data_IF_588986049494
#
_entry.id   IF_588986049494
#
_cell.length_a   1.000
_cell.length_b   1.000
_cell.length_c   1.000
_cell.angle_alpha   90.00
_cell.angle_beta   90.00
_cell.angle_gamma   90.00
#
_symmetry.space_group_name_H-M   'P 1'
#
loop_
_entity.id
_entity.type
_entity.pdbx_description
1 polymer ?
#
# COMPACT_ATOMS: atom_id res chain seq x y z
N UNK A 1 -20.60 -4.65 -38.89
CA UNK A 1 -20.10 -4.30 -40.09
C UNK A 1 -19.35 -2.88 -39.41
N UNK A 2 -19.48 -2.45 -38.37
CA UNK A 2 -19.12 -0.87 -38.47
C UNK A 2 -18.08 -1.12 -37.06
N UNK A 3 -17.47 -1.87 -36.13
CA UNK A 3 -16.86 -2.12 -35.12
C UNK A 3 -15.45 -1.97 -35.60
N UNK A 4 -14.96 -2.13 -36.84
CA UNK A 4 -13.35 -2.14 -37.42
C UNK A 4 -13.22 -1.46 -37.75
N UNK A 5 -13.38 -0.05 -38.22
CA UNK A 5 -12.92 1.24 -38.21
C UNK A 5 -12.97 2.32 -37.30
N UNK A 6 -13.09 1.98 -35.79
CA UNK A 6 -12.62 2.44 -35.04
C UNK A 6 -11.24 2.20 -34.22
N UNK A 7 -10.62 0.92 -34.47
CA UNK A 7 -9.51 -0.04 -33.98
C UNK A 7 -8.39 0.54 -34.90
N UNK A 8 -8.81 1.04 -35.87
CA UNK A 8 -7.45 1.45 -36.82
C UNK A 8 -6.98 2.78 -36.53
N UNK A 9 -7.66 4.11 -36.20
CA UNK A 9 -7.45 5.05 -35.93
C UNK A 9 -6.50 5.69 -34.87
N UNK A 10 -6.57 4.57 -33.61
CA UNK A 10 -5.84 4.37 -32.24
C UNK A 10 -4.01 4.49 -32.83
N UNK A 11 -3.65 2.93 -34.20
CA UNK A 11 -2.61 2.97 -33.76
C UNK A 11 -1.66 3.56 -34.38
N UNK A 12 -2.13 5.10 -35.43
CA UNK A 12 -1.64 5.86 -35.63
C UNK A 12 -1.15 7.10 -35.60
N UNK A 13 -1.06 7.11 -34.27
CA UNK A 13 -1.00 8.27 -33.08
C UNK A 13 0.51 7.69 -31.73
N UNK A 14 0.05 6.65 -32.21
CA UNK A 14 1.92 6.39 -31.07
C UNK A 14 3.32 6.35 -31.75
N UNK A 15 3.57 6.90 -32.41
CA UNK A 15 4.60 6.82 -33.60
C UNK A 15 5.32 8.16 -33.85
N UNK A 16 4.85 9.54 -33.31
CA UNK A 16 4.52 11.09 -32.80
C UNK A 16 5.22 11.33 -32.27
N UNK A 17 6.62 10.99 -31.80
CA UNK A 17 7.16 11.66 -30.35
C UNK A 17 8.76 11.53 -30.16
N UNK A 18 9.66 10.96 -31.45
CA UNK A 18 11.14 11.63 -31.30
C UNK A 18 11.56 12.16 -31.76
N UNK A 19 12.30 13.11 -31.73
CA UNK A 19 13.25 13.74 -32.37
C UNK A 19 13.56 15.46 -31.95
N UNK A 20 14.15 14.95 -30.77
CA UNK A 20 14.93 16.37 -30.00
C UNK A 20 16.76 15.95 -30.58
N UNK A 21 17.12 17.23 -31.01
CA UNK A 21 18.72 16.76 -31.62
C UNK A 21 19.88 17.02 -30.44
N UNK A 22 20.58 16.07 -30.40
CA UNK A 22 21.98 15.87 -29.76
C UNK A 22 22.74 17.53 -29.84
N UNK A 23 22.88 18.46 -29.03
CA UNK A 23 24.07 19.00 -28.84
C UNK A 23 24.92 18.79 -28.14
N UNK A 24 26.15 18.06 -28.68
CA UNK A 24 27.19 17.77 -28.48
C UNK A 24 28.58 18.94 -27.71
N UNK A 25 28.57 19.05 -26.35
CA UNK A 25 29.45 19.92 -25.86
C UNK A 25 30.79 19.31 -25.12
N UNK A 26 31.61 19.21 -26.20
CA UNK A 26 32.76 18.60 -25.09
C UNK A 26 33.56 19.34 -24.20
N UNK A 27 33.49 19.03 -22.95
CA UNK A 27 33.97 19.52 -21.53
C UNK A 27 35.27 18.81 -21.16
N UNK A 28 36.62 19.41 -21.10
CA UNK A 28 37.45 18.93 -20.46
C UNK A 28 37.76 18.82 -19.47
N UNK A 29 38.15 17.91 -18.69
CA UNK A 29 38.51 17.51 -17.34
C UNK A 29 39.88 18.17 -16.67
N UNK A 30 40.17 18.80 -15.60
CA UNK A 30 41.25 19.02 -14.84
C UNK A 30 42.19 17.78 -14.36
N UNK A 31 43.34 17.73 -14.59
CA UNK A 31 43.88 16.51 -14.09
C UNK A 31 43.82 16.12 -12.33
N UNK A 32 43.44 14.72 -12.29
CA UNK A 32 43.46 14.20 -10.48
C UNK A 32 44.59 13.92 -9.90
N UNK A 33 44.63 15.15 -8.81
CA UNK A 33 45.34 14.91 -7.49
C UNK A 33 45.07 13.91 -6.93
N UNK A 34 46.61 12.83 -6.57
CA UNK A 34 46.53 11.83 -6.06
C UNK A 34 46.45 11.95 -4.54
N UNK A 35 45.73 11.46 -3.55
CA UNK A 35 46.26 11.64 -2.21
C UNK A 35 46.93 10.34 -1.70
N UNK A 36 47.72 10.24 -0.59
CA UNK A 36 48.07 8.92 0.35
C UNK A 36 47.45 8.27 1.32
N UNK A 37 46.98 6.90 0.98
CA UNK A 37 46.38 6.15 1.79
C UNK A 37 46.54 6.25 3.40
N UNK A 38 45.43 6.84 4.08
CA UNK A 38 45.53 6.94 5.28
C UNK A 38 44.94 5.22 6.06
N UNK A 39 45.83 4.94 6.81
CA UNK A 39 45.56 3.12 7.12
C UNK A 39 45.16 3.38 9.12
N UNK A 40 43.67 2.99 8.69
CA UNK A 40 43.14 3.45 10.35
C UNK A 40 42.67 2.22 10.70
N UNK A 41 43.26 1.49 11.50
CA UNK A 41 43.06 0.20 12.54
C UNK A 41 41.61 0.43 13.47
N UNK A 42 40.69 0.38 13.17
CA UNK A 42 39.85 0.43 14.27
C UNK A 42 39.36 -0.95 14.98
N UNK A 43 39.78 -1.51 16.37
CA UNK A 43 39.54 -2.12 17.34
C UNK A 43 38.43 -1.96 17.46
N UNK A 44 37.48 -3.46 17.56
CA UNK A 44 35.97 -3.39 18.01
C UNK A 44 36.10 -3.51 19.36
N UNK A 45 34.91 -2.75 20.34
CA UNK A 45 34.66 -3.14 21.52
C UNK A 45 34.13 -4.75 21.74
N UNK A 46 34.72 -5.28 23.21
CA UNK A 46 34.29 -6.84 22.91
C UNK A 46 32.61 -6.98 23.48
N UNK A 47 31.69 -7.43 22.54
CA UNK A 47 30.08 -8.17 22.90
C UNK A 47 30.38 -8.43 24.03
N UNK A 48 29.53 -7.60 24.75
CA UNK A 48 28.00 -8.03 26.38
C UNK A 48 27.25 -9.22 25.67
N UNK A 49 26.99 -10.26 25.91
CA UNK A 49 26.26 -11.13 25.96
C UNK A 49 25.13 -11.26 27.15
N UNK A 50 24.48 -10.13 27.39
CA UNK A 50 23.10 -10.41 27.99
C UNK A 50 22.41 -11.71 27.80
N UNK A 51 22.98 -12.59 29.16
CA UNK A 51 22.05 -13.79 28.82
C UNK A 51 20.80 -13.54 30.32
N UNK A 52 19.40 -13.57 29.55
CA UNK A 52 18.20 -13.38 29.96
C UNK A 52 17.69 -14.58 30.85
N UNK A 53 18.03 -14.50 32.41
CA UNK A 53 17.47 -15.80 32.53
C UNK A 53 15.59 -15.98 32.89
N UNK A 54 14.60 -16.53 32.47
CA UNK A 54 13.41 -16.80 32.83
C UNK A 54 13.21 -16.88 34.60
N UNK A 55 12.41 -16.49 35.54
CA UNK A 55 11.95 -16.15 36.05
C UNK A 55 11.73 -18.00 36.59
N UNK A 56 11.71 -18.91 37.85
CA UNK A 56 11.73 -20.81 38.10
C UNK A 56 9.69 -20.31 38.12
N UNK A 57 8.92 -21.36 37.55
CA UNK A 57 7.68 -21.78 37.72
C UNK A 57 7.45 -21.99 39.09
N UNK A 58 6.63 -21.89 40.00
CA UNK A 58 6.68 -22.30 40.97
C UNK A 58 5.64 -23.02 41.20
N UNK A 59 5.78 -24.92 41.47
CA UNK A 59 5.03 -25.60 41.27
C UNK A 59 4.20 -25.72 42.36
N UNK A 60 3.51 -25.63 42.81
CA UNK A 60 2.85 -25.69 44.23
C UNK A 60 1.99 -27.23 44.09
N UNK A 61 2.76 -28.21 44.84
CA UNK A 61 2.12 -29.96 44.98
C UNK A 61 1.13 -29.30 46.05
N UNK A 62 -0.33 -29.72 46.04
CA UNK A 62 -1.19 -29.58 46.87
C UNK A 62 -1.36 -31.24 47.26
N UNK A 63 -0.84 -31.80 48.49
CA UNK A 63 -1.65 -33.13 49.13
C UNK A 63 -2.37 -32.88 49.67
N UNK A 64 -3.65 -33.81 49.20
CA UNK A 64 -4.94 -34.02 49.55
C UNK A 64 -4.66 -35.50 50.72
N UNK A 65 -5.48 -35.19 51.66
CA UNK A 65 -5.63 -36.28 53.12
C UNK A 65 -6.75 -36.97 52.47
N UNK A 66 -7.03 -38.27 52.37
CA UNK A 66 -8.22 -38.55 52.14
C UNK A 66 -8.86 -39.23 53.13
N UNK A 67 -9.90 -38.17 53.89
CA UNK A 67 -10.76 -39.10 54.65
C UNK A 67 -12.08 -40.32 54.48
N UNK A 68 -12.26 -41.01 54.72
CA UNK A 68 -13.33 -41.88 54.35
C UNK A 68 -14.08 -41.92 55.21
N UNK A 69 -15.64 -41.32 54.68
CA UNK A 69 -16.83 -41.82 55.82
C UNK A 69 -17.99 -41.42 54.75
N UNK A 70 -18.88 -42.46 54.25
CA UNK A 70 -20.40 -42.88 54.00
C UNK A 70 -21.00 -42.01 52.73
N UNK A 71 -21.63 -43.13 51.93
CA UNK A 71 -22.12 -43.39 50.78
C UNK A 71 -23.13 -42.02 50.58
N UNK A 72 -23.04 -41.47 49.79
CA UNK A 72 -24.20 -40.60 49.23
C UNK A 72 -24.26 -40.72 47.59
N UNK A 73 -25.04 -40.50 46.75
CA UNK A 73 -25.05 -40.95 45.11
C UNK A 73 -24.25 -39.24 44.69
N UNK A 74 -22.92 -39.64 44.26
CA UNK A 74 -22.97 -37.85 43.60
C UNK A 74 -23.25 -38.28 41.92
N UNK A 75 -24.25 -37.55 41.46
CA UNK A 75 -24.12 -37.51 40.26
C UNK A 75 -22.84 -36.64 39.83
N UNK A 76 -22.27 -36.93 39.07
CA UNK A 76 -21.32 -36.58 38.58
C UNK A 76 -21.53 -35.78 37.16
N UNK A 77 -21.64 -34.21 37.28
CA UNK A 77 -21.53 -33.97 36.02
C UNK A 77 -20.45 -32.96 35.70
N UNK A 78 -19.76 -34.22 34.68
CA UNK A 78 -18.24 -33.19 33.72
C UNK A 78 -18.70 -32.69 33.11
N UNK A 79 -18.15 -31.02 33.43
CA UNK A 79 -18.22 -29.70 33.14
C UNK A 79 -17.12 -30.17 31.65
N UNK A 80 -17.31 -30.20 30.37
CA UNK A 80 -16.85 -30.20 29.44
C UNK A 80 -16.09 -28.70 29.54
N UNK A 81 -15.28 -28.33 30.15
CA UNK A 81 -14.67 -27.26 29.44
C UNK A 81 -14.26 -27.17 27.98
N UNK A 82 -14.85 -26.81 26.68
CA UNK A 82 -14.27 -26.42 25.54
C UNK A 82 -13.24 -25.27 25.76
N UNK A 83 -12.02 -25.20 26.08
CA UNK A 83 -11.14 -24.01 25.33
C UNK A 83 -11.06 -23.28 24.28
N UNK A 84 -11.94 -23.02 23.55
CA UNK A 84 -11.66 -22.58 22.36
C UNK A 84 -10.26 -21.64 22.37
N UNK A 85 -9.62 -21.58 21.51
CA UNK A 85 -7.91 -21.22 21.42
C UNK A 85 -8.74 -20.72 20.29
N UNK A 86 -9.21 -18.99 20.69
CA UNK A 86 -8.87 -18.27 19.97
C UNK A 86 -7.91 -17.91 18.56
N UNK A 87 -7.54 -18.06 17.45
CA UNK A 87 -6.54 -17.82 17.02
C UNK A 87 -6.07 -16.36 16.88
N UNK A 88 -5.07 -15.93 17.16
CA UNK A 88 -4.68 -14.52 17.22
C UNK A 88 -5.92 -13.52 15.70
N UNK A 89 -6.11 -12.41 15.66
CA UNK A 89 -6.60 -12.00 14.39
C UNK A 89 -5.85 -12.06 13.19
N UNK A 90 -6.24 -12.21 12.44
CA UNK A 90 -5.44 -12.36 10.85
C UNK A 90 -6.31 -11.64 9.58
N UNK A 91 -5.90 -11.20 8.58
CA UNK A 91 -6.25 -10.17 7.90
C UNK A 91 -7.40 -11.13 7.05
N UNK A 92 -7.79 -10.81 6.19
CA UNK A 92 -9.16 -11.15 5.68
C UNK A 92 -7.84 -11.80 4.23
N UNK A 93 -7.46 -13.19 3.67
CA UNK A 93 -6.98 -13.12 2.43
C UNK A 93 -8.03 -12.50 1.25
N UNK A 94 -7.25 -12.42 0.10
CA UNK A 94 -7.80 -11.99 -1.11
C UNK A 94 -9.14 -12.64 -1.45
N UNK A 95 -8.91 -14.12 -1.93
CA UNK A 95 -9.39 -14.53 -1.93
C UNK A 95 -11.57 -14.42 -1.06
N UNK A 96 -10.57 -14.28 -0.13
CA UNK A 96 -11.78 -13.98 1.20
C UNK A 96 -12.83 -12.96 0.74
N UNK A 97 -12.03 -11.70 0.32
CA UNK A 97 -12.60 -10.29 0.13
C UNK A 97 -13.12 -10.78 -1.57
N UNK A 98 -12.17 -11.06 -2.07
CA UNK A 98 -13.27 -11.20 -3.56
C UNK A 98 -14.52 -12.19 -4.05
N UNK A 99 -14.60 -13.11 -2.82
CA UNK A 99 -16.03 -13.91 -2.34
C UNK A 99 -16.71 -13.04 -1.75
N UNK A 100 -16.97 -11.91 -1.25
CA UNK A 100 -18.32 -11.06 -0.54
C UNK A 100 -19.04 -10.36 -2.00
N UNK A 101 -20.30 -10.56 -1.65
CA UNK A 101 -20.77 -10.41 -2.47
C UNK A 101 -21.18 -8.87 -2.16
N UNK A 102 -20.42 -7.74 -2.02
CA UNK A 102 -19.88 -6.41 -2.14
C UNK A 102 -19.07 -5.67 -2.37
N UNK A 103 -18.89 -4.52 -2.99
CA UNK A 103 -17.91 -3.56 -2.74
C UNK A 103 -17.22 -3.46 -2.49
N UNK A 104 -15.45 -3.29 -2.39
CA UNK A 104 -14.69 -3.49 -1.84
C UNK A 104 -14.64 -1.99 -1.36
N UNK A 105 -14.13 -1.28 -0.21
CA UNK A 105 -13.73 -0.07 -0.17
C UNK A 105 -12.17 -0.38 0.98
N UNK A 106 -11.18 0.39 -0.62
CA UNK A 106 -9.95 0.57 -0.26
C UNK A 106 -9.46 2.33 -0.23
N UNK A 107 -8.88 2.47 0.89
CA UNK A 107 -8.20 4.13 1.38
C UNK A 107 -6.62 3.80 0.31
N UNK A 108 -7.46 4.79 -0.90
CA UNK A 108 -5.96 5.50 -1.99
C UNK A 108 -4.82 5.96 -0.69
N UNK A 109 -3.55 5.80 -0.40
CA UNK A 109 -2.52 6.23 0.09
C UNK A 109 -3.21 6.41 1.83
N UNK A 110 -4.18 5.49 2.46
CA UNK A 110 -4.89 6.27 3.50
C UNK A 110 -5.47 7.34 3.35
N UNK A 111 -6.17 7.60 2.26
CA UNK A 111 -7.20 8.75 2.28
C UNK A 111 -6.61 10.34 1.79
N UNK A 112 -5.77 10.31 1.05
CA UNK A 112 -4.99 11.52 0.76
C UNK A 112 -5.65 12.63 0.47
N UNK A 113 -7.12 12.64 0.10
CA UNK A 113 -7.98 14.10 -0.14
C UNK A 113 -8.54 14.42 0.77
N UNK A 114 -8.81 13.65 2.06
CA UNK A 114 -9.05 13.72 3.40
C UNK A 114 -7.84 14.20 4.86
N UNK A 115 -6.90 13.66 4.05
CA UNK A 115 -5.51 12.94 5.24
C UNK A 115 -4.45 13.38 4.48
N UNK A 116 -3.05 13.73 5.49
CA UNK A 116 -1.88 13.81 4.23
C UNK A 116 -1.80 12.34 4.21
N UNK A 117 -1.37 11.77 3.18
CA UNK A 117 -1.09 10.56 2.51
C UNK A 117 0.06 10.02 2.74
N UNK A 118 -0.08 8.75 2.98
CA UNK A 118 0.95 7.93 3.51
C UNK A 118 2.21 8.00 4.75
N UNK A 119 0.85 8.38 5.58
CA UNK A 119 1.45 8.64 6.84
C UNK A 119 0.35 7.63 8.16
N UNK A 120 1.27 7.38 8.94
CA UNK A 120 0.49 6.53 10.19
C UNK A 120 -0.91 7.32 10.39
N UNK A 121 -1.17 8.80 10.66
CA UNK A 121 -2.51 8.96 10.70
C UNK A 121 -3.51 8.92 9.79
N UNK A 122 -3.16 9.04 8.57
CA UNK A 122 -4.05 8.88 7.12
C UNK A 122 -3.94 7.37 7.34
N UNK A 123 -3.89 6.33 7.35
CA UNK A 123 -3.59 4.85 7.85
C UNK A 123 -4.97 4.65 8.82
N UNK A 124 -4.23 4.92 9.96
CA UNK A 124 -5.32 4.81 11.06
C UNK A 124 -7.00 5.75 10.80
N UNK A 125 -6.73 6.78 10.15
CA UNK A 125 -8.19 7.25 9.91
C UNK A 125 -9.16 6.62 9.04
N UNK A 126 -8.41 5.58 7.73
CA UNK A 126 -8.88 5.14 6.93
C UNK A 126 -9.55 4.24 7.94
N UNK A 127 -8.72 3.02 8.52
CA UNK A 127 -9.14 2.00 8.81
C UNK A 127 -10.03 2.31 10.32
N UNK A 128 -10.34 3.87 10.81
CA UNK A 128 -11.06 3.98 11.72
C UNK A 128 -12.71 4.39 10.93
N UNK A 129 -12.23 4.59 9.63
CA UNK A 129 -13.52 5.17 8.71
C UNK A 129 -14.33 3.46 8.46
N UNK A 130 -13.50 2.10 8.71
CA UNK A 130 -14.33 0.79 8.22
C UNK A 130 -13.82 0.53 6.93
N UNK A 131 -12.69 0.79 6.64
CA UNK A 131 -12.14 0.03 4.55
C UNK A 131 -11.81 -1.17 4.65
N UNK A 132 -11.39 -1.71 3.77
CA UNK A 132 -11.80 -3.08 3.74
C UNK A 132 -10.43 -3.43 3.83
N UNK A 133 -9.50 -2.65 2.75
CA UNK A 133 -7.72 -2.34 2.25
C UNK A 133 -7.40 -0.81 2.76
N UNK A 134 -6.06 -1.33 3.00
CA UNK A 134 -5.26 0.22 2.97
C UNK A 134 -4.32 -0.07 1.50
N UNK A 135 -4.37 0.59 0.47
CA UNK A 135 -3.55 1.36 -0.31
C UNK A 135 -2.69 1.90 -0.19
N UNK A 136 -1.21 1.43 -0.55
CA UNK A 136 0.02 2.08 -0.33
C UNK A 136 1.09 2.18 -1.34
N UNK A 137 1.67 3.33 -2.11
CA UNK A 137 2.84 3.07 -2.89
C UNK A 137 3.96 2.97 -1.96
N UNK A 138 4.52 1.80 -2.72
CA UNK A 138 6.34 1.83 -1.70
C UNK A 138 7.32 1.59 -2.80
N UNK A 139 8.67 2.39 -1.98
CA UNK A 139 9.57 2.62 -2.63
C UNK A 139 10.78 1.95 -2.30
N UNK A 140 12.19 2.14 -2.64
CA UNK A 140 13.26 1.23 -2.00
C UNK A 140 13.94 2.24 -1.37
N UNK A 141 14.56 2.53 -0.52
CA UNK A 141 15.40 3.46 0.20
C UNK A 141 17.07 2.92 0.35
N UNK A 142 18.25 3.82 -0.04
CA UNK A 142 19.69 3.65 0.10
C UNK A 142 19.94 2.29 1.17
N UNK A 143 19.35 2.35 2.08
CA UNK A 143 19.34 1.10 3.08
C UNK A 143 19.17 -0.17 2.66
N UNK A 144 18.17 -0.66 2.04
CA UNK A 144 17.56 -1.50 1.40
C UNK A 144 16.33 -1.67 2.35
N UNK A 145 15.30 -1.04 2.68
CA UNK A 145 13.91 -0.72 3.26
C UNK A 145 13.09 -0.06 2.59
N UNK A 146 12.02 -1.14 2.15
CA UNK A 146 10.67 -0.05 1.94
C UNK A 146 9.85 0.87 2.42
N UNK A 147 9.82 1.89 2.08
CA UNK A 147 9.21 3.20 2.94
C UNK A 147 8.16 3.17 1.86
N UNK A 148 6.72 3.56 2.41
CA UNK A 148 5.87 4.34 2.13
C UNK A 148 5.01 5.48 1.80
N UNK A 149 6.10 5.56 -0.02
CA UNK A 149 6.08 6.95 -0.25
C UNK A 149 5.84 6.98 -1.99
N UNK A 150 4.65 7.82 -2.82
CA UNK A 150 4.75 7.76 -4.11
C UNK A 150 5.66 8.24 -4.76
N UNK A 151 6.14 9.29 -4.41
CA UNK A 151 7.15 10.22 -5.45
C UNK A 151 8.98 9.87 -5.82
N UNK A 152 9.55 10.07 -6.74
CA UNK A 152 11.08 9.33 -6.60
C UNK A 152 11.57 10.17 -5.79
N UNK A 153 11.26 11.42 -5.70
CA UNK A 153 11.53 12.24 -4.67
C UNK A 153 10.88 12.85 -3.41
N UNK A 154 11.64 13.37 -1.60
CA UNK A 154 10.75 14.29 -1.39
C UNK A 154 10.16 14.80 -1.16
N UNK A 155 10.04 15.52 -2.11
CA UNK A 155 9.41 17.15 -2.48
C UNK A 155 8.13 17.38 -2.49
N UNK A 156 7.27 16.48 -3.01
CA UNK A 156 5.95 16.38 -3.00
C UNK A 156 5.40 16.09 -1.81
N UNK A 157 5.66 16.08 -0.98
CA UNK A 157 4.98 15.68 0.70
C UNK A 157 5.95 16.32 1.58
N UNK A 158 7.08 16.65 1.12
CA UNK A 158 7.97 17.14 2.71
C UNK A 158 8.64 18.69 2.33
N UNK A 159 9.01 19.25 3.26
CA UNK A 159 9.52 20.40 3.01
C UNK A 159 11.50 20.47 2.63
N UNK A 160 11.60 19.06 2.85
CA UNK A 160 12.35 18.53 2.34
C UNK A 160 13.74 18.47 0.39
N UNK A 161 14.78 17.62 0.04
CA UNK A 161 14.72 17.72 -0.94
C UNK A 161 15.91 16.35 -0.67
N UNK A 162 15.57 15.64 -2.27
CA UNK A 162 16.17 14.25 -2.39
C UNK A 162 15.92 13.18 -2.52
N UNK A 163 16.38 11.90 -3.01
CA UNK A 163 15.73 10.82 -3.89
C UNK A 163 15.91 10.15 -2.81
N UNK A 164 14.10 8.74 -2.88
CA UNK A 164 14.26 8.13 -1.77
C UNK A 164 15.20 7.21 -2.16
N UNK A 165 15.30 6.45 -3.40
CA UNK A 165 16.40 5.64 -3.24
C UNK A 165 18.13 6.08 -3.07
N UNK A 166 18.70 7.06 -2.92
CA UNK A 166 19.76 7.90 -2.51
C UNK A 166 19.47 8.33 -1.01
N UNK A 167 18.56 7.98 -0.34
CA UNK A 167 18.22 8.29 1.52
C UNK A 167 18.07 7.18 2.34
N UNK A 168 18.99 7.06 3.19
CA UNK A 168 18.36 6.15 4.81
C UNK A 168 17.48 6.22 5.00
N UNK A 169 16.61 5.25 5.05
CA UNK A 169 15.25 5.60 6.20
C UNK A 169 14.96 6.14 7.90
N UNK A 170 16.07 6.80 7.85
CA UNK A 170 16.59 7.56 9.10
C UNK A 170 16.27 8.84 8.72
N UNK A 171 17.07 9.58 7.65
CA UNK A 171 17.01 10.47 6.75
C UNK A 171 15.38 10.73 6.39
N UNK A 172 15.00 9.50 5.70
CA UNK A 172 13.62 10.10 5.27
C UNK A 172 12.74 10.47 6.52
N UNK A 173 12.81 9.39 7.45
CA UNK A 173 11.60 9.94 8.74
C UNK A 173 12.27 10.72 9.75
N UNK A 174 13.22 11.60 9.18
CA UNK A 174 13.47 12.75 9.96
C UNK A 174 12.32 14.06 9.00
N UNK A 175 12.13 13.60 7.99
CA UNK A 175 11.52 14.54 7.52
C UNK A 175 10.00 14.65 8.05
N UNK A 176 9.33 15.68 8.03
CA UNK A 176 7.81 15.97 8.14
C UNK A 176 6.92 15.88 6.63
N UNK A 177 6.47 14.50 6.77
CA UNK A 177 5.19 13.95 5.38
C UNK A 177 3.86 14.57 4.97
N UNK A 178 3.52 15.70 6.12
CA UNK A 178 2.47 16.10 5.93
C UNK A 178 2.36 17.75 5.52
N UNK A 179 3.95 17.97 5.27
CA UNK A 179 4.14 19.44 4.93
C UNK A 179 3.68 20.35 4.08
N UNK A 180 3.10 19.80 2.93
CA UNK A 180 2.22 20.23 1.96
C UNK A 180 1.06 19.69 1.61
N UNK A 181 0.48 19.05 2.61
CA UNK A 181 -1.00 18.83 2.76
C UNK A 181 -1.99 19.89 3.40
N UNK A 182 -2.97 20.41 2.49
CA UNK A 182 -4.21 20.81 2.79
C UNK A 182 -5.55 20.48 2.41
N UNK A 183 -6.27 20.47 3.09
CA UNK A 183 -7.91 20.01 3.09
C UNK A 183 -8.43 20.82 2.09
N UNK A 184 -7.93 21.68 1.65
CA UNK A 184 -8.72 22.43 0.86
C UNK A 184 -8.14 22.36 -0.95
N UNK A 185 -6.58 22.27 -0.90
CA UNK A 185 -6.01 21.58 -2.39
C UNK A 185 -5.03 20.75 -2.16
N UNK A 186 -5.19 19.87 -2.87
CA UNK A 186 -3.77 18.50 -2.77
C UNK A 186 -3.73 17.91 -4.31
N UNK A 187 -2.33 18.35 -4.76
CA UNK A 187 -1.45 18.99 -4.04
C UNK A 187 -1.16 20.28 -4.62
N UNK A 188 -0.82 21.27 -3.41
CA UNK A 188 -1.04 22.59 -3.69
C UNK A 188 0.26 23.25 -3.17
N UNK A 189 1.41 24.51 -2.95
CA UNK A 189 2.20 24.71 -2.34
C UNK A 189 2.65 25.98 -2.24
N UNK A 190 1.60 27.10 -2.86
CA UNK A 190 1.24 28.54 -2.94
C UNK A 190 0.31 28.93 -1.79
N UNK A 191 -0.08 27.97 -1.31
CA UNK A 191 -0.88 28.71 -0.23
C UNK A 191 -0.38 29.40 0.89
N UNK A 192 -1.18 29.90 1.74
CA UNK A 192 -1.02 30.53 2.98
C UNK A 192 -0.50 29.43 4.22
N UNK A 193 0.95 29.73 4.67
CA UNK A 193 1.33 28.80 6.20
C UNK A 193 0.29 28.35 6.86
N UNK A 194 -0.91 29.15 6.64
CA UNK A 194 -2.40 28.50 7.88
C UNK A 194 -3.03 27.58 7.58
N UNK A 195 -2.88 27.13 5.85
CA UNK A 195 -4.09 26.25 4.65
C UNK A 195 -3.13 24.87 5.43
N UNK A 196 -1.88 24.71 5.81
CA UNK A 196 -1.42 23.61 5.87
C UNK A 196 -1.39 22.90 7.44
N UNK A 197 -2.63 22.66 8.21
CA UNK A 197 -2.64 22.41 9.13
C UNK A 197 -1.57 21.03 9.47
N UNK A 198 -1.11 20.15 9.16
CA UNK A 198 0.07 19.51 9.85
C UNK A 198 1.37 19.85 9.48
N UNK A 199 1.59 21.04 9.01
CA UNK A 199 2.78 21.75 8.78
C UNK A 199 3.69 22.06 10.09
N UNK A 200 4.40 21.05 10.37
CA UNK A 200 5.59 21.37 11.55
C UNK A 200 5.00 20.10 12.65
N UNK A 201 4.03 19.39 12.58
CA UNK A 201 3.96 18.26 13.57
C UNK A 201 4.70 17.71 13.75
N UNK A 202 5.27 16.85 12.63
CA UNK A 202 6.18 15.23 13.20
C UNK A 202 7.87 16.56 13.52
N UNK A 203 8.11 17.55 13.45
CA UNK A 203 9.08 18.63 13.45
C UNK A 203 8.56 19.02 15.57
N UNK A 204 7.71 19.09 15.93
CA UNK A 204 6.90 19.15 17.28
C UNK A 204 6.95 20.53 17.48
N UNK A 205 6.64 21.72 16.06
CA UNK A 205 6.62 22.87 16.56
C UNK A 205 4.76 23.09 16.32
N UNK A 206 4.23 22.27 16.06
CA UNK A 206 3.10 21.99 15.77
C UNK A 206 2.51 20.99 16.60
N UNK A 207 1.54 21.20 17.36
CA UNK A 207 0.89 20.03 18.56
C UNK A 207 0.08 18.94 17.62
N UNK A 208 0.65 17.52 17.68
CA UNK A 208 -0.51 16.53 17.09
C UNK A 208 -1.72 16.48 17.59
N UNK A 209 -2.47 16.08 16.39
CA UNK A 209 -4.27 16.03 16.88
C UNK A 209 -4.10 14.75 18.25
N UNK A 210 -5.57 14.94 19.13
CA UNK A 210 -5.76 14.31 20.05
C UNK A 210 -5.14 12.59 19.87
N UNK A 211 -4.46 11.37 20.35
CA UNK A 211 -4.55 10.75 20.19
C UNK A 211 -3.59 10.52 19.24
N UNK A 212 -2.85 10.96 18.45
CA UNK A 212 -1.69 11.12 17.60
C UNK A 212 -0.31 11.46 18.36
N UNK A 213 0.76 11.14 17.81
CA UNK A 213 2.37 11.62 18.23
C UNK A 213 2.89 12.50 16.74
N UNK A 214 4.01 13.00 17.15
CA UNK A 214 4.66 13.33 15.80
C UNK A 214 4.87 12.66 14.83
N UNK A 215 5.40 10.83 15.51
CA UNK A 215 5.84 10.19 14.66
C UNK A 215 4.68 9.56 14.20
N UNK A 216 3.36 9.85 14.56
CA UNK A 216 2.49 9.34 12.78
C UNK A 216 2.26 10.39 11.81
N UNK A 217 3.21 11.28 11.52
CA UNK A 217 3.64 12.46 10.48
C UNK A 217 4.73 12.11 9.91
N UNK A 218 5.59 11.01 9.83
CA UNK A 218 6.57 10.81 9.27
C UNK A 218 6.99 10.01 8.15
N UNK A 219 7.34 10.23 7.60
CA UNK A 219 7.22 8.59 5.94
C UNK A 219 7.57 7.52 6.88
N UNK A 220 6.82 6.58 6.69
CA UNK A 220 6.92 4.79 7.44
C UNK A 220 7.22 4.08 6.32
N UNK A 221 7.68 3.08 7.45
CA UNK A 221 8.27 1.58 6.26
C UNK A 221 6.79 1.05 5.89
N UNK A 222 7.03 0.34 5.25
CA UNK A 222 5.58 -0.69 4.92
C UNK A 222 5.73 -1.82 5.66
N UNK A 223 6.70 -2.40 6.57
CA UNK A 223 6.84 -3.40 7.34
C UNK A 223 5.89 -2.63 8.79
N UNK A 224 6.24 -0.92 9.55
CA UNK A 224 5.09 -0.33 10.30
C UNK A 224 4.19 -0.20 9.92
N UNK A 225 3.55 -0.02 9.00
CA UNK A 225 2.46 -0.31 8.33
C UNK A 225 1.59 -1.53 8.67
N UNK A 226 2.23 -2.46 7.36
CA UNK A 226 1.21 -4.09 7.69
C UNK A 226 1.33 -4.36 9.40
N UNK A 227 2.15 -4.28 10.19
CA UNK A 227 2.41 -4.64 11.66
C UNK A 227 1.26 -4.01 12.45
N UNK A 228 0.98 -2.70 12.14
CA UNK A 228 -0.46 -1.46 12.83
C UNK A 228 -1.30 -2.08 12.45
N UNK A 229 -1.92 -2.60 10.95
CA UNK A 229 -2.75 -3.06 10.46
C UNK A 229 -2.99 -4.74 10.14
N UNK A 230 -2.85 -5.39 11.50
CA UNK A 230 -2.86 -7.15 11.14
C UNK A 230 -3.64 -8.05 10.82
N UNK A 231 -5.78 -6.79 10.67
CA UNK A 231 -6.25 -7.00 10.32
C UNK A 231 -7.15 -7.09 9.35
N UNK A 232 -6.35 -5.85 8.57
CA UNK A 232 -6.42 -5.13 7.42
C UNK A 232 -5.68 -6.12 6.05
N UNK A 233 -6.53 -6.14 5.17
CA UNK A 233 -5.32 -6.64 3.99
C UNK A 233 -5.17 -5.49 3.11
N UNK A 234 -3.67 -5.32 2.60
CA UNK A 234 -3.09 -4.75 1.58
C UNK A 234 -3.35 -4.37 0.18
N UNK A 235 -3.22 -3.54 -0.31
CA UNK A 235 -3.13 -3.17 -1.93
C UNK A 235 -1.15 -2.28 -1.69
N UNK A 236 -0.77 -2.81 -2.44
CA UNK A 236 1.03 -2.26 -2.58
C UNK A 236 1.20 -2.18 -3.86
N UNK A 237 1.72 -0.92 -4.14
CA UNK A 237 2.08 -0.50 -5.38
C UNK A 237 3.72 -0.61 -5.41
N UNK A 238 4.16 -1.32 -6.42
CA UNK A 238 5.91 -0.74 -6.18
C UNK A 238 6.43 0.01 -7.46
N UNK A 239 6.66 1.23 -6.84
CA UNK A 239 6.82 2.58 -8.28
C UNK A 239 8.01 2.26 -8.42
N UNK A 240 8.80 1.89 -7.86
CA UNK A 240 10.10 1.26 -8.38
C UNK A 240 10.38 1.26 -9.56
N UNK A 241 10.48 1.21 -10.70
CA UNK A 241 10.60 0.67 -12.69
C UNK A 241 11.94 1.13 -12.89
N UNK A 242 12.86 1.11 -12.10
CA UNK A 242 14.35 1.45 -12.77
C UNK A 242 14.94 0.45 -12.27
N UNK A 243 16.22 0.77 -11.91
CA UNK A 243 17.77 -0.16 -11.69
C UNK A 243 17.19 -0.64 -10.06
N UNK A 244 16.54 0.16 -9.58
CA UNK A 244 15.86 -0.29 -8.17
C UNK A 244 14.77 -1.46 -8.06
N UNK A 245 14.39 -2.00 -9.00
CA UNK A 245 12.97 -2.50 -9.38
C UNK A 245 13.02 -4.01 -8.94
N UNK A 246 14.16 -4.42 -9.12
CA UNK A 246 14.47 -6.00 -8.41
C UNK A 246 14.81 -5.60 -6.95
N UNK A 247 15.42 -4.82 -6.33
CA UNK A 247 15.90 -4.73 -4.77
C UNK A 247 14.64 -4.16 -4.16
N UNK A 248 13.15 -3.36 -4.55
CA UNK A 248 12.40 -3.14 -4.28
C UNK A 248 11.26 -4.48 -4.30
N UNK A 249 11.56 -5.11 -5.28
CA UNK A 249 10.76 -6.75 -4.86
C UNK A 249 11.21 -7.76 -4.46
N UNK A 250 12.37 -7.89 -4.11
CA UNK A 250 12.96 -8.49 -2.93
C UNK A 250 12.84 -7.86 -1.12
N UNK A 251 12.79 -6.91 -1.38
CA UNK A 251 12.50 -6.23 0.39
C UNK A 251 11.08 -6.91 0.77
N UNK A 252 9.90 -6.53 -0.27
CA UNK A 252 8.64 -6.57 -0.53
C UNK A 252 8.54 -7.96 0.01
N UNK A 253 8.72 -8.86 -0.95
CA UNK A 253 8.96 -10.41 -0.53
C UNK A 253 9.34 -10.85 0.47
N UNK A 254 10.09 -10.63 1.28
CA UNK A 254 10.82 -10.74 2.79
C UNK A 254 9.85 -10.29 3.57
N UNK A 255 9.48 -9.16 3.50
CA UNK A 255 8.53 -8.65 4.21
C UNK A 255 7.59 -9.33 4.39
N UNK A 256 6.52 -9.54 3.50
CA UNK A 256 5.80 -10.25 3.35
C UNK A 256 5.74 -11.96 3.74
N UNK A 257 6.98 -12.40 3.70
CA UNK A 257 7.31 -14.03 3.93
C UNK A 257 7.70 -13.88 6.18
N UNK A 258 8.41 -12.49 6.03
CA UNK A 258 8.21 -12.43 7.68
C UNK A 258 6.91 -12.18 8.27
N UNK A 259 6.12 -11.41 7.89
CA UNK A 259 4.63 -10.64 8.51
C UNK A 259 3.69 -12.02 8.51
N UNK A 260 3.99 -13.16 7.01
CA UNK A 260 3.15 -13.96 6.79
C UNK A 260 1.39 -13.34 6.16
N UNK A 261 2.01 -12.46 5.77
CA UNK A 261 1.37 -11.99 4.54
C UNK A 261 1.07 -11.89 3.10
N UNK A 262 1.22 -13.04 2.37
CA UNK A 262 1.36 -13.45 1.11
C UNK A 262 -0.21 -13.27 0.31
N UNK A 263 -0.84 -14.44 1.51
CA UNK A 263 -2.15 -14.03 1.07
C UNK A 263 -3.58 -12.96 1.43
N UNK A 264 -2.84 -11.58 1.61
CA UNK A 264 -3.66 -10.87 2.09
C UNK A 264 -2.66 -9.45 1.60
N UNK A 265 -2.37 -9.72 0.42
CA UNK A 265 -2.29 -8.45 -0.01
C UNK A 265 -2.27 -8.80 -1.72
N UNK A 266 -2.46 -8.01 -2.65
CA UNK A 266 -2.86 -7.40 -3.94
C UNK A 266 -0.96 -6.81 -3.47
N UNK A 267 -0.33 -6.84 -5.03
CA UNK A 267 0.97 -6.00 -5.87
C UNK A 267 0.87 -5.54 -6.93
N UNK A 268 0.87 -4.29 -7.08
CA UNK A 268 0.49 -3.99 -8.05
C UNK A 268 1.69 -3.03 -8.68
N UNK A 269 1.86 -2.53 -10.13
CA UNK A 269 2.69 -1.48 -10.96
C UNK A 269 2.22 -1.24 -11.61
N UNK A 270 2.22 0.13 -12.14
CA UNK A 270 2.32 0.52 -14.32
C UNK A 270 3.21 -0.14 -14.92
N UNK A 271 4.25 -0.90 -14.43
CA UNK A 271 5.28 -1.80 -15.37
C UNK A 271 4.86 -2.43 -14.82
N UNK A 272 4.36 -3.73 -16.50
CA UNK A 272 4.40 -4.98 -16.36
C UNK A 272 5.02 -5.70 -16.28
N UNK A 273 6.87 -5.32 -16.83
CA UNK A 273 7.77 -5.79 -16.56
C UNK A 273 8.31 -5.88 -14.82
N UNK A 274 7.92 -5.07 -13.88
CA UNK A 274 7.74 -4.93 -12.52
C UNK A 274 7.07 -6.12 -11.92
N UNK A 275 5.38 -6.10 -12.67
CA UNK A 275 4.33 -7.34 -12.60
C UNK A 275 5.32 -8.85 -12.59
N UNK A 276 5.22 -8.79 -13.51
CA UNK A 276 5.74 -9.98 -14.63
C UNK A 276 6.75 -10.58 -13.13
N UNK A 277 8.16 -9.20 -13.45
CA UNK A 277 9.45 -10.17 -12.28
C UNK A 277 8.67 -10.50 -10.43
N UNK A 278 7.87 -9.69 -10.33
CA UNK A 278 7.11 -9.92 -8.85
C UNK A 278 6.80 -11.11 -9.27
N UNK A 279 5.97 -11.61 -9.81
CA UNK A 279 5.05 -13.03 -10.29
C UNK A 279 5.89 -14.38 -10.06
N UNK A 280 7.17 -13.84 -10.52
CA UNK A 280 8.22 -15.15 -11.03
C UNK A 280 8.47 -15.28 -9.45
N UNK A 281 8.64 -14.58 -8.64
CA UNK A 281 9.44 -15.08 -7.51
C UNK A 281 8.22 -15.36 -6.80
N UNK A 282 7.16 -14.70 -6.46
CA UNK A 282 6.09 -14.86 -5.55
C UNK A 282 4.52 -14.67 -6.47
N UNK A 283 4.54 -16.25 -7.15
CA UNK A 283 3.63 -16.77 -7.80
C UNK A 283 2.14 -16.91 -6.82
N UNK A 284 2.60 -17.29 -5.83
CA UNK A 284 1.58 -17.34 -4.63
C UNK A 284 0.55 -15.68 -3.96
N UNK A 285 1.04 -14.89 -4.65
CA UNK A 285 0.63 -13.53 -4.25
C UNK A 285 -0.20 -13.05 -5.45
N UNK A 286 -0.92 -12.47 -4.71
CA UNK A 286 -2.42 -11.45 -5.95
C UNK A 286 -1.76 -10.57 -6.63
N UNK A 287 -2.04 -10.32 -7.62
CA UNK A 287 -1.29 -8.83 -8.78
C UNK A 287 -2.71 -8.44 -9.45
N UNK A 288 -2.44 -7.61 -9.83
CA UNK A 288 -3.20 -6.90 -10.94
C UNK A 288 -2.40 -6.56 -12.01
N UNK A 289 -2.64 -6.23 -13.45
CA UNK A 289 -1.53 -6.08 -14.06
C UNK A 289 -1.46 -5.05 -14.50
N UNK A 290 0.03 -4.39 -15.30
CA UNK A 290 0.42 -3.56 -15.28
C UNK A 290 0.03 -2.47 -16.85
N UNK A 291 0.32 -1.57 -17.25
CA UNK A 291 0.01 -0.24 -18.48
C UNK A 291 0.01 -1.17 -18.90
N UNK A 292 0.98 -1.94 -19.59
CA UNK A 292 1.22 -2.37 -21.35
C UNK A 292 0.43 -3.84 -21.07
N UNK A 293 0.60 -4.80 -20.24
CA UNK A 293 -0.80 -5.79 -20.56
C UNK A 293 -1.84 -5.23 -20.21
N UNK A 294 -2.13 -4.79 -19.74
CA UNK A 294 -3.58 -3.65 -20.04
C UNK A 294 -4.36 -3.68 -21.25
N UNK A 295 -3.04 -2.77 -22.14
CA UNK A 295 -3.31 -2.05 -23.37
C UNK A 295 -3.64 -3.37 -24.30
N UNK A 296 -2.38 -4.35 -24.13
CA UNK A 296 -2.62 -5.76 -25.37
C UNK A 296 -3.90 -6.70 -25.00
N UNK A 297 -4.43 -6.98 -23.81
CA UNK A 297 -5.63 -7.40 -23.56
C UNK A 297 -6.65 -6.69 -23.38
N UNK A 298 -7.16 -5.47 -23.71
CA UNK A 298 -8.08 -4.80 -24.09
C UNK A 298 -8.05 -4.19 -25.69
N UNK A 299 -6.93 -3.41 -25.94
CA UNK A 299 -6.94 -3.33 -27.37
C UNK A 299 -6.29 -4.04 -28.33
N UNK A 300 -5.29 -5.22 -27.85
CA UNK A 300 -4.66 -6.14 -28.82
C UNK A 300 -5.54 -7.28 -29.14
N UNK A 301 -6.42 -7.84 -27.49
CA UNK A 301 -7.13 -8.58 -27.91
C UNK A 301 -5.94 -10.01 -27.35
N UNK A 302 -5.05 -9.50 -26.51
CA UNK A 302 -4.51 -10.51 -25.85
C UNK A 302 -4.86 -11.32 -24.92
N UNK A 303 -4.68 -12.32 -23.83
CA UNK A 303 -5.10 -13.20 -22.91
C UNK A 303 -4.53 -12.27 -22.00
N UNK A 304 -5.35 -12.10 -20.80
CA UNK A 304 -5.01 -11.62 -19.76
C UNK A 304 -3.97 -12.65 -18.79
N UNK A 305 -3.09 -12.43 -17.90
CA UNK A 305 -2.19 -13.23 -17.03
C UNK A 305 -3.18 -13.43 -15.73
N UNK A 306 -2.55 -14.38 -15.27
CA UNK A 306 -3.27 -15.03 -13.85
C UNK A 306 -3.71 -13.73 -13.08
N UNK A 307 -4.92 -12.66 -12.98
CA UNK A 307 -4.47 -11.75 -12.00
C UNK A 307 -5.89 -12.00 -11.67
N UNK A 308 -6.58 -11.73 -10.26
CA UNK A 308 -7.65 -11.78 -9.83
C UNK A 308 -8.24 -10.30 -10.18
N UNK A 309 -7.93 -9.16 -9.84
CA UNK A 309 -8.04 -8.28 -10.27
C UNK A 309 -7.46 -7.26 -11.33
N UNK A 310 -8.42 -6.14 -11.62
CA UNK A 310 -7.79 -5.00 -12.78
C UNK A 310 -7.65 -3.62 -11.79
N UNK A 311 -7.00 -2.80 -12.05
CA UNK A 311 -7.02 -1.84 -11.13
C UNK A 311 -7.27 -0.84 -12.46
N UNK A 312 -8.09 0.15 -12.40
CA UNK A 312 -7.87 0.91 -13.83
C UNK A 312 -8.66 2.89 -13.51
N UNK A 313 -8.16 3.50 -13.99
CA UNK A 313 -8.95 4.69 -13.46
C UNK A 313 -9.85 5.14 -14.59
N UNK A 314 -11.22 5.94 -14.59
CA UNK A 314 -12.06 6.39 -15.54
C UNK A 314 -11.99 6.88 -16.77
N UNK A 315 -10.43 7.19 -16.43
CA UNK A 315 -10.05 8.34 -18.07
C UNK A 315 -8.30 7.66 -17.38
N UNK A 316 -7.76 7.64 -18.93
CA UNK A 316 -6.44 6.97 -19.05
C UNK A 316 -6.05 8.13 -20.41
N UNK A 317 -5.05 8.74 -20.32
CA UNK A 317 -4.50 9.77 -21.50
C UNK A 317 -5.67 10.18 -22.20
N UNK A 318 -6.65 10.44 -21.69
CA UNK A 318 -8.04 11.22 -22.30
C UNK A 318 -8.69 9.89 -22.87
N UNK A 319 -8.42 8.90 -23.12
CA UNK A 319 -9.41 7.36 -23.03
C UNK A 319 -10.60 7.06 -22.21
N UNK A 320 -11.64 7.44 -22.26
CA UNK A 320 -12.90 6.28 -21.35
C UNK A 320 -12.16 4.74 -21.25
N UNK A 321 -11.91 4.88 -20.19
CA UNK A 321 -11.73 3.29 -19.71
C UNK A 321 -13.33 2.62 -19.70
N UNK A 322 -13.57 2.89 -18.99
CA UNK A 322 -15.20 2.19 -18.22
C UNK A 322 -15.88 2.45 -19.32
N UNK A 323 -15.85 1.79 -20.40
CA UNK A 323 -16.88 1.65 -21.41
C UNK A 323 -17.10 0.07 -21.54
N UNK A 324 -18.09 -0.22 -22.43
CA UNK A 324 -19.00 -1.40 -22.89
C UNK A 324 -18.14 -2.50 -23.39
N UNK A 325 -16.88 -2.44 -24.12
CA UNK A 325 -15.92 -2.85 -24.20
C UNK A 325 -15.39 -3.47 -23.67
N UNK A 326 -14.63 -2.48 -22.60
CA UNK A 326 -14.52 -2.64 -21.17
C UNK A 326 -14.72 -3.79 -20.35
N UNK A 327 -15.83 -3.13 -19.81
CA UNK A 327 -16.78 -4.17 -18.90
C UNK A 327 -17.26 -5.89 -20.18
N UNK A 328 -17.03 -6.04 -21.41
CA UNK A 328 -17.26 -7.27 -21.70
C UNK A 328 -16.00 -7.96 -21.38
N UNK A 329 -14.79 -7.60 -21.72
CA UNK A 329 -13.81 -8.28 -21.60
C UNK A 329 -13.38 -8.19 -20.19
N UNK A 330 -13.89 -7.75 -19.32
CA UNK A 330 -13.83 -7.99 -17.84
C UNK A 330 -14.96 -9.26 -17.60
N UNK A 331 -16.14 -9.07 -17.99
CA UNK A 331 -16.71 -10.41 -17.87
C UNK A 331 -16.54 -11.82 -18.48
N UNK A 332 -15.88 -11.36 -19.74
CA UNK A 332 -15.07 -12.84 -20.06
C UNK A 332 -13.85 -13.34 -19.63
N UNK A 333 -13.17 -12.60 -18.79
CA UNK A 333 -11.71 -12.81 -18.01
C UNK A 333 -12.10 -13.22 -16.54
N UNK A 334 -13.62 -13.27 -16.06
CA UNK A 334 -14.13 -13.44 -14.78
C UNK A 334 -13.14 -12.41 -13.84
N UNK A 335 -12.59 -11.64 -14.14
CA UNK A 335 -11.74 -10.60 -12.72
C UNK A 335 -12.74 -9.62 -12.19
N UNK A 336 -12.16 -9.28 -10.84
CA UNK A 336 -12.63 -7.98 -10.49
C UNK A 336 -12.32 -6.74 -10.92
N UNK A 337 -12.93 -5.20 -10.66
CA UNK A 337 -12.69 -4.34 -11.08
C UNK A 337 -12.33 -3.38 -9.88
N UNK A 338 -11.20 -2.77 -9.69
CA UNK A 338 -11.36 -2.09 -8.99
C UNK A 338 -10.90 -0.50 -9.86
N UNK A 339 -11.71 0.42 -9.31
CA UNK A 339 -11.72 1.81 -9.80
C UNK A 339 -10.78 2.70 -8.88
N UNK A 340 -9.60 3.46 -9.44
CA UNK A 340 -8.86 4.98 -8.60
C UNK A 340 -9.39 5.84 -9.42
N UNK A 341 -9.75 6.90 -8.84
CA UNK A 341 -10.69 8.03 -9.48
C UNK A 341 -9.23 9.24 -9.60
N UNK A 342 -9.01 9.63 -11.10
CA UNK A 342 -8.16 10.42 -11.72
C UNK A 342 -8.23 11.77 -11.29
N UNK A 343 -9.36 12.27 -10.58
CA UNK A 343 -9.16 13.67 -9.95
C UNK A 343 -9.71 14.01 -9.48
N UNK A 344 -9.58 15.32 -8.36
CA UNK A 344 -10.26 14.88 -6.90
C UNK A 344 -11.71 15.60 -7.16
N UNK A 345 -12.35 16.04 -8.29
CA UNK A 345 -13.75 16.38 -8.60
C UNK A 345 -14.70 14.78 -8.58
N UNK A 346 -13.76 13.48 -9.02
CA UNK A 346 -14.15 12.52 -8.60
C UNK A 346 -14.18 11.81 -7.36
N UNK A 347 -13.67 12.42 -6.68
CA UNK A 347 -13.63 12.04 -5.01
C UNK A 347 -14.99 12.76 -4.56
N UNK A 348 -15.93 12.06 -4.84
CA UNK A 348 -17.35 12.78 -4.00
C UNK A 348 -18.19 11.16 -4.37
N UNK A 349 -19.04 11.44 -3.38
CA UNK A 349 -20.07 10.31 -2.90
C UNK A 349 -21.17 10.10 -4.07
N UNK A 350 -21.43 11.17 -4.87
CA UNK A 350 -22.43 10.95 -6.08
C UNK A 350 -21.31 10.22 -6.98
N UNK A 351 -20.23 10.01 -7.49
CA UNK A 351 -19.45 10.24 -8.62
C UNK A 351 -19.42 8.03 -8.02
N UNK A 352 -18.74 8.19 -6.43
CA UNK A 352 -18.80 6.59 -6.23
C UNK A 352 -19.83 5.70 -6.62
N UNK A 353 -21.20 6.50 -6.08
CA UNK A 353 -22.49 5.92 -6.45
C UNK A 353 -22.76 5.60 -7.77
N UNK A 354 -22.08 6.77 -9.16
CA UNK A 354 -22.42 6.21 -10.27
C UNK A 354 -21.30 5.09 -10.90
N UNK A 355 -19.97 4.76 -10.29
CA UNK A 355 -19.11 3.92 -10.74
C UNK A 355 -19.61 2.53 -10.11
N UNK A 356 -20.50 2.29 -8.79
CA UNK A 356 -21.27 1.52 -8.32
C UNK A 356 -22.63 1.06 -9.21
N UNK A 357 -23.08 1.97 -9.59
CA UNK A 357 -24.28 1.59 -10.77
C UNK A 357 -24.06 1.55 -12.06
N UNK A 358 -22.67 1.26 -12.19
CA UNK A 358 -21.63 0.81 -13.42
C UNK A 358 -21.37 -0.94 -12.92
N UNK A 359 -21.48 -1.29 -11.68
CA UNK A 359 -20.80 -3.02 -11.83
C UNK A 359 -19.26 -3.05 -11.25
N UNK A 360 -19.14 -1.55 -10.92
CA UNK A 360 -17.65 -1.82 -10.35
C UNK A 360 -17.42 -2.30 -8.82
N UNK A 361 -16.29 -3.06 -8.67
CA UNK A 361 -16.50 -4.34 -7.31
C UNK A 361 -15.34 -3.92 -6.26
N UNK A 362 -14.73 -2.83 -6.66
CA UNK A 362 -14.15 -1.91 -5.32
C UNK A 362 -13.88 -0.51 -5.90
N UNK A 363 -13.33 0.88 -4.80
CA UNK A 363 -12.98 1.72 -5.39
C UNK A 363 -11.80 2.00 -4.72
N UNK A 364 -10.72 2.44 -4.91
CA UNK A 364 -9.13 2.68 -4.34
C UNK A 364 -9.80 4.20 -3.98
N UNK A 365 -10.35 4.76 -2.89
CA UNK A 365 -10.74 5.94 -2.89
C UNK A 365 -9.96 6.94 -2.15
N UNK A 366 -9.88 8.55 -2.37
CA UNK A 366 -9.25 9.10 -1.84
C UNK A 366 -9.83 9.91 -0.16
N UNK A 367 -11.48 9.32 -0.38
CA UNK A 367 -12.06 10.18 0.77
C UNK A 367 -12.95 8.73 1.09
N UNK A 368 -12.21 7.90 1.47
CA UNK A 368 -13.25 6.55 1.88
C UNK A 368 -13.97 6.33 2.83
N UNK A 369 -13.44 7.50 4.06
CA UNK A 369 -14.83 7.66 5.01
C UNK A 369 -16.41 8.27 3.85
N UNK A 370 -16.19 9.11 3.05
CA UNK A 370 -17.27 9.33 2.02
C UNK A 370 -17.98 8.51 1.17
N UNK A 371 -17.07 7.81 0.76
CA UNK A 371 -17.27 6.12 -0.08
C UNK A 371 -18.14 4.84 1.33
N UNK A 372 -17.32 4.87 2.32
CA UNK A 372 -18.00 4.17 3.34
C UNK A 372 -19.68 4.82 3.73
N UNK A 373 -19.78 6.13 3.69
CA UNK A 373 -21.35 6.45 3.60
C UNK A 373 -22.72 6.33 2.13
N UNK A 374 -21.54 5.96 1.12
CA UNK A 374 -22.42 5.58 0.00
C UNK A 374 -22.21 3.93 0.05
N UNK A 375 -21.76 3.34 0.15
CA UNK A 375 -22.07 1.63 0.87
C UNK A 375 -22.99 1.40 1.77
N UNK A 376 -23.26 2.33 2.59
CA UNK A 376 -24.22 1.93 4.08
C UNK A 376 -25.55 2.49 3.42
N UNK A 377 -25.69 3.91 2.88
CA UNK A 377 -26.71 4.09 2.32
C UNK A 377 -27.07 3.57 1.33
N UNK A 378 -26.61 2.95 0.36
CA UNK A 378 -27.18 2.10 -0.64
C UNK A 378 -27.60 0.40 -0.27
N UNK A 379 -26.88 -0.27 1.29
CA UNK A 379 -27.12 -0.92 1.85
C UNK A 379 -26.17 -2.23 1.17
N UNK A 380 -25.53 -1.80 1.06
CA UNK A 380 -23.96 -3.13 0.74
C UNK A 380 -23.51 -3.71 1.62
N UNK A 381 -23.66 -2.57 2.58
CA UNK A 381 -23.15 -3.24 4.22
C UNK A 381 -23.78 -3.20 5.48
N UNK A 382 -24.09 -4.04 5.81
CA UNK A 382 -25.02 -4.36 7.55
C UNK A 382 -24.34 -4.23 8.27
#
# INVERSE_FOLDING_TARGET
MRTANVILALVLLATACGGGAAVSTTTTLPPTTTLPPTTTTTTLPPTTTTTTTLPPTTTTTTTTTTTTTTTTTTTTTTTTTTTTTTLPPRPPTIDELLALDQPLNLAHAGGDQDHPHSTMYAFRRAAEAGVDLLEMDVRITADGVLVVHHDADVFGTTGGEGVVAEMTVAELQALDNAWWWSPTCWPCRDLADGDYPFRGVRTGVVEPPEGFTPDDFRIETFRSVAEAFPTLALDVEIKNRDDHAEAAIAALVADLDDLDRRDSVVVVSFSSDVVAAFKEVAPDVATSPGTDEMIAWILGGEALGDHPVVQVPPNYDGIEVLMEAFFTAVEEAGVEVWVWPDSTDQEAGGFYAELLDLGIDGIIAGRPAAFEQVLQDGGYVG
#
